data_IF_929304147064
#
_entry.id   IF_929304147064
#
_cell.length_a   1.000
_cell.length_b   1.000
_cell.length_c   1.000
_cell.angle_alpha   90.00
_cell.angle_beta   90.00
_cell.angle_gamma   90.00
#
_symmetry.space_group_name_H-M   'P 1'
#
loop_
_entity.id
_entity.type
_entity.pdbx_description
1 polymer ?
#
# COMPACT_ATOMS: atom_id res chain seq x y z
N UNK A 1 -19.11 15.15 8.00
CA UNK A 1 -17.84 14.62 9.01
C UNK A 1 -16.43 14.71 9.30
N UNK A 2 -15.90 15.08 10.14
CA UNK A 2 -14.17 16.00 10.11
C UNK A 2 -13.46 14.24 9.07
N UNK A 3 -12.80 14.94 7.92
CA UNK A 3 -11.73 14.36 7.60
C UNK A 3 -10.60 13.72 8.46
N UNK A 4 -10.37 12.46 8.29
CA UNK A 4 -9.43 11.64 9.17
C UNK A 4 -7.79 12.69 8.17
N UNK A 5 -7.04 13.38 8.81
CA UNK A 5 -6.19 13.71 8.15
C UNK A 5 -4.97 13.96 8.47
N UNK A 6 -3.41 13.37 8.34
CA UNK A 6 -2.17 13.21 8.61
C UNK A 6 -1.62 14.15 9.48
N UNK A 7 -1.33 13.66 10.64
CA UNK A 7 -0.88 14.47 11.84
C UNK A 7 0.68 14.21 12.25
N UNK A 8 1.14 13.69 11.21
CA UNK A 8 2.88 13.14 11.57
C UNK A 8 3.52 14.73 11.14
N UNK A 9 4.75 15.00 12.10
CA UNK A 9 5.54 16.20 12.09
C UNK A 9 7.24 15.84 11.11
N UNK A 10 7.30 14.51 10.88
CA UNK A 10 8.30 13.87 10.12
C UNK A 10 8.32 14.72 8.87
N UNK A 11 10.05 14.75 8.31
CA UNK A 11 10.38 14.78 7.19
C UNK A 11 11.08 13.87 6.60
N UNK A 12 11.20 13.37 5.39
CA UNK A 12 11.20 12.62 4.46
C UNK A 12 12.11 12.99 3.15
N UNK A 13 12.65 13.66 3.56
CA UNK A 13 13.60 14.05 2.66
C UNK A 13 15.35 13.12 2.41
N UNK A 14 15.68 12.80 1.02
CA UNK A 14 16.29 11.72 0.77
C UNK A 14 15.94 10.47 0.45
N UNK A 15 14.98 9.96 1.30
CA UNK A 15 14.04 9.22 1.52
C UNK A 15 13.32 8.41 0.34
N UNK A 16 13.54 7.24 0.19
CA UNK A 16 12.56 6.24 -1.06
C UNK A 16 11.91 5.55 -0.81
N UNK A 17 10.24 5.66 -1.22
CA UNK A 17 9.41 5.03 -0.98
C UNK A 17 8.83 4.58 -2.25
N UNK A 18 8.46 3.20 -1.80
CA UNK A 18 7.72 2.22 -3.09
C UNK A 18 6.62 1.83 -2.69
N UNK A 19 5.42 2.50 -3.36
CA UNK A 19 3.97 2.13 -3.03
C UNK A 19 3.17 1.31 -4.48
N UNK A 20 3.02 -0.09 -3.56
CA UNK A 20 1.82 -0.50 -4.45
C UNK A 20 0.77 0.00 -4.88
N UNK A 21 0.14 0.00 -5.99
CA UNK A 21 -1.01 0.29 -5.97
C UNK A 21 -1.37 1.78 -5.87
N UNK A 22 -0.88 2.73 -6.06
CA UNK A 22 -0.37 3.66 -5.58
C UNK A 22 -1.52 4.71 -7.19
N UNK A 23 -2.11 3.97 -7.86
CA UNK A 23 -2.89 4.93 -8.40
C UNK A 23 -4.48 4.92 -8.30
N UNK A 24 -4.84 4.61 -7.18
CA UNK A 24 -6.17 5.31 -6.41
C UNK A 24 -6.12 4.80 -5.07
N UNK A 25 -7.58 5.19 -4.55
CA UNK A 25 -7.57 5.59 -3.05
C UNK A 25 -6.21 5.25 -1.80
N UNK A 26 -6.27 4.82 -0.96
CA UNK A 26 -5.47 5.03 -0.18
C UNK A 26 -3.67 4.60 -0.44
N UNK A 27 -3.57 4.27 -1.53
CA UNK A 27 -2.61 4.24 -2.32
C UNK A 27 -2.21 5.37 -3.07
N UNK A 28 -2.50 6.28 -3.29
CA UNK A 28 -2.95 7.33 -4.48
C UNK A 28 -2.72 8.71 -3.33
N UNK A 29 -3.31 8.59 -2.04
CA UNK A 29 -3.24 9.59 -0.94
C UNK A 29 -1.59 9.31 -0.01
N UNK A 30 -1.41 7.52 0.04
CA UNK A 30 -0.27 7.89 0.59
C UNK A 30 0.97 8.16 -0.12
N UNK A 31 0.89 7.94 -1.51
CA UNK A 31 1.77 8.58 -2.77
C UNK A 31 2.38 10.40 -2.40
N UNK A 32 0.58 10.59 -2.21
CA UNK A 32 0.60 12.10 -2.17
C UNK A 32 1.46 12.89 -0.79
N UNK A 33 1.08 11.96 0.13
CA UNK A 33 1.71 12.44 1.82
C UNK A 33 2.91 12.44 2.01
N UNK A 34 3.46 10.99 1.09
CA UNK A 34 5.03 10.91 0.94
C UNK A 34 5.68 11.65 0.26
N UNK A 35 5.36 12.40 -0.93
CA UNK A 35 6.07 13.12 -1.89
C UNK A 35 6.26 14.76 -0.73
N UNK A 36 4.94 15.28 -0.62
CA UNK A 36 5.05 16.55 0.39
C UNK A 36 5.71 16.62 1.58
N UNK A 37 5.73 15.48 1.70
CA UNK A 37 7.09 15.00 2.73
C UNK A 37 8.33 14.89 2.37
N UNK A 38 9.14 15.15 1.35
CA UNK A 38 10.52 14.94 0.23
C UNK A 38 10.56 13.71 -0.03
N UNK A 39 9.88 12.90 -0.08
CA UNK A 39 10.27 11.16 -0.24
C UNK A 39 10.43 11.63 -1.45
N UNK A 40 11.06 10.91 -2.60
CA UNK A 40 10.70 10.56 -3.93
C UNK A 40 9.63 9.20 -3.44
N UNK A 41 9.10 8.80 -4.45
CA UNK A 41 8.25 7.48 -4.32
C UNK A 41 7.90 7.05 -6.33
N UNK A 42 8.27 6.06 -5.93
CA UNK A 42 8.11 5.09 -6.75
C UNK A 42 6.43 4.51 -6.80
N UNK A 43 5.62 4.89 -7.93
CA UNK A 43 4.31 4.69 -7.92
C UNK A 43 4.08 3.19 -8.78
N UNK A 44 4.46 2.43 -7.65
CA UNK A 44 4.45 0.83 -8.33
C UNK A 44 2.59 0.49 -9.10
N UNK A 45 2.60 0.19 -9.98
CA UNK A 45 1.06 0.12 -10.85
C UNK A 45 0.84 -0.87 -12.03
N UNK A 46 -0.07 -1.79 -12.39
CA UNK A 46 -0.35 -2.24 -13.11
C UNK A 46 -1.12 -1.74 -14.32
N UNK A 47 -1.56 -0.50 -14.53
CA UNK A 47 -1.77 0.04 -15.38
C UNK A 47 -0.71 1.21 -15.62
N UNK A 48 -0.49 2.11 -16.25
CA UNK A 48 0.60 3.28 -16.43
C UNK A 48 -0.53 4.22 -16.85
N UNK A 49 -1.15 4.24 -17.42
CA UNK A 49 -2.51 5.38 -18.08
C UNK A 49 -2.57 5.62 -16.70
N UNK A 50 -3.41 4.95 -16.11
CA UNK A 50 -4.04 5.34 -14.26
C UNK A 50 -2.99 5.91 -13.56
N UNK A 51 -2.25 5.40 -13.39
CA UNK A 51 -0.74 6.09 -12.47
C UNK A 51 -0.61 7.21 -13.17
N UNK A 52 -0.39 7.59 -14.56
CA UNK A 52 -0.12 8.95 -14.56
C UNK A 52 -1.01 9.64 -14.78
N UNK A 53 -2.50 9.33 -14.77
CA UNK A 53 -3.59 10.33 -14.29
C UNK A 53 -3.65 10.24 -12.80
N UNK A 54 -3.30 9.56 -12.01
CA UNK A 54 -2.86 9.66 -10.31
C UNK A 54 -1.99 10.48 -10.26
N UNK A 55 -0.51 10.62 -10.83
CA UNK A 55 0.35 11.70 -10.63
C UNK A 55 0.43 12.84 -11.59
N UNK A 56 -0.65 12.62 -12.63
CA UNK A 56 -0.94 14.16 -12.78
C UNK A 56 -2.20 14.98 -11.52
N UNK A 57 -3.01 14.26 -11.05
CA UNK A 57 -3.64 15.04 -10.33
C UNK A 57 -3.24 15.20 -8.79
N UNK A 58 -1.86 14.23 -8.39
CA UNK A 58 -1.15 14.70 -7.01
C UNK A 58 -0.46 16.16 -7.29
N UNK A 59 0.04 16.20 -8.84
CA UNK A 59 0.62 17.43 -9.10
C UNK A 59 0.12 18.50 -9.65
N UNK A 60 -1.10 18.65 -9.74
CA UNK A 60 -2.38 19.73 -9.61
C UNK A 60 -2.78 20.12 -8.34
N UNK A 61 -2.97 19.05 -7.20
CA UNK A 61 -3.17 19.47 -6.12
C UNK A 61 -2.00 20.37 -5.42
N UNK A 62 -0.42 19.84 -5.38
CA UNK A 62 0.35 19.86 -4.78
C UNK A 62 1.44 20.62 -5.30
N UNK A 63 1.94 21.29 -6.36
CA UNK A 63 2.75 21.47 -7.14
C UNK A 63 2.93 23.30 -6.38
N UNK A 64 3.94 23.71 -6.94
CA UNK A 64 4.02 24.83 -6.24
C UNK A 64 3.40 25.99 -7.38
N UNK A 65 2.97 27.17 -6.47
CA UNK A 65 1.74 27.73 -7.53
C UNK A 65 0.12 27.59 -7.70
N UNK A 66 -0.09 25.88 -7.00
CA UNK A 66 -1.35 25.85 -6.62
C UNK A 66 -2.04 26.54 -5.61
N UNK A 67 -3.53 26.97 -5.79
CA UNK A 67 -4.21 27.69 -4.65
C UNK A 67 -4.07 26.05 -3.51
N UNK A 68 -3.82 26.96 -1.97
CA UNK A 68 -3.68 25.61 -0.92
C UNK A 68 -2.71 24.59 -0.74
N UNK A 69 -2.01 24.90 -1.50
CA UNK A 69 -0.74 23.66 -1.96
C UNK A 69 -0.40 23.38 -0.51
N UNK A 70 -0.28 24.10 0.90
CA UNK A 70 0.18 23.92 1.83
C UNK A 70 -0.44 23.69 2.90
N UNK A 71 -2.07 23.96 2.81
CA UNK A 71 -3.10 24.15 3.37
C UNK A 71 -3.98 23.37 3.57
N UNK A 72 -4.23 22.50 2.06
CA UNK A 72 -5.03 21.53 1.56
C UNK A 72 -4.84 20.69 2.46
N UNK A 73 -5.52 19.78 3.23
CA UNK A 73 -5.59 18.30 3.97
C UNK A 73 -4.55 18.85 4.86
N UNK A 74 -3.96 19.77 5.53
CA UNK A 74 -3.75 20.18 6.74
C UNK A 74 -4.19 20.35 8.07
N UNK A 75 -3.97 19.28 8.50
CA UNK A 75 -4.98 19.42 9.91
C UNK A 75 -4.94 20.57 11.21
N UNK A 76 -3.10 21.37 11.24
CA UNK A 76 -2.27 22.54 11.83
C UNK A 76 -1.11 22.78 11.19
N UNK A 77 -0.89 23.79 11.96
CA UNK A 77 0.91 24.46 11.58
C UNK A 77 1.42 23.64 11.45
N UNK A 78 1.62 23.13 12.67
CA UNK A 78 2.88 22.06 13.01
C UNK A 78 2.99 21.03 11.78
N UNK A 79 2.19 20.66 11.66
CA UNK A 79 1.88 20.01 9.86
C UNK A 79 2.24 20.17 8.54
N UNK A 80 2.18 21.85 8.53
CA UNK A 80 2.08 22.48 7.51
C UNK A 80 3.71 23.13 7.45
N UNK A 81 4.22 23.26 8.87
CA UNK A 81 6.14 23.40 8.81
C UNK A 81 6.91 22.14 8.04
N UNK A 82 6.35 20.87 7.89
CA UNK A 82 6.57 19.64 7.72
C UNK A 82 6.08 19.40 6.36
N UNK A 83 5.41 19.92 5.41
CA UNK A 83 5.31 19.81 4.20
C UNK A 83 5.88 20.55 3.44
N UNK A 84 6.07 20.57 2.31
CA UNK A 84 6.46 20.94 0.71
C UNK A 84 5.53 20.67 -0.67
N UNK A 85 5.99 21.52 -1.63
CA UNK A 85 5.02 21.20 -2.91
C UNK A 85 6.11 20.13 -3.11
N UNK A 86 4.88 19.22 -3.92
CA UNK A 86 5.52 18.46 -4.58
C UNK A 86 6.30 18.62 -5.77
N UNK A 87 7.77 18.24 -6.29
CA UNK A 87 8.10 18.13 -7.48
C UNK A 87 8.03 16.71 -8.44
N UNK A 88 7.50 17.22 -9.98
CA UNK A 88 7.53 15.97 -11.14
C UNK A 88 8.37 14.80 -10.86
N UNK A 89 9.57 15.46 -9.89
CA UNK A 89 10.86 14.15 -10.30
C UNK A 89 10.71 13.41 -8.79
N UNK A 90 9.64 13.80 -8.13
CA UNK A 90 9.82 12.97 -7.22
C UNK A 90 8.68 11.59 -7.14
N UNK A 91 8.04 11.77 -8.08
CA UNK A 91 6.93 10.99 -8.40
C UNK A 91 7.26 10.30 -9.73
N UNK A 92 7.69 8.90 -9.55
CA UNK A 92 8.17 8.02 -10.87
C UNK A 92 7.61 6.74 -10.78
N UNK A 93 6.53 6.65 -12.11
CA UNK A 93 5.55 5.20 -12.08
C UNK A 93 7.00 4.36 -12.85
N UNK A 94 6.64 3.29 -12.41
CA UNK A 94 7.24 1.80 -12.66
C UNK A 94 5.49 0.80 -12.88
N UNK A 95 5.89 0.13 -13.67
CA UNK A 95 4.97 -1.25 -13.85
C UNK A 95 5.01 -2.19 -12.89
N UNK A 96 3.81 -2.63 -11.88
CA UNK A 96 4.12 -3.93 -11.56
C UNK A 96 2.32 -4.71 -11.41
N UNK A 97 2.56 -5.91 -11.82
CA UNK A 97 1.71 -6.67 -11.55
C UNK A 97 1.67 -7.39 -10.52
N UNK A 98 0.79 -6.84 -8.80
CA UNK A 98 1.17 -7.90 -8.02
C UNK A 98 0.46 -9.41 -7.91
N UNK A 99 -0.02 -10.09 -9.61
CA UNK A 99 -1.04 -11.31 -9.53
C UNK A 99 0.08 -11.82 -10.90
N UNK A 100 1.27 -11.31 -10.94
CA UNK A 100 2.39 -11.82 -11.55
C UNK A 100 4.10 -11.97 -11.36
N UNK A 101 4.01 -13.18 -10.96
CA UNK A 101 5.76 -12.76 -10.90
C UNK A 101 6.83 -12.81 -10.96
N UNK A 102 6.35 -12.94 -13.09
CA UNK A 102 7.22 -12.69 -13.98
C UNK A 102 6.99 -11.05 -13.82
N UNK A 103 6.15 -10.47 -13.73
CA UNK A 103 6.01 -9.35 -13.49
C UNK A 103 6.66 -8.56 -12.17
N UNK A 104 7.04 -8.92 -11.08
CA UNK A 104 7.35 -8.69 -9.50
C UNK A 104 8.68 -8.54 -9.94
N UNK A 105 9.35 -10.13 -10.81
CA UNK A 105 10.54 -10.37 -10.35
C UNK A 105 11.26 -8.97 -11.74
N UNK A 106 10.81 -8.58 -12.96
CA UNK A 106 11.02 -7.32 -14.08
C UNK A 106 10.68 -6.60 -13.04
N UNK A 107 10.09 -5.83 -12.39
CA UNK A 107 10.17 -4.94 -11.70
C UNK A 107 11.51 -4.69 -10.75
N UNK A 108 10.96 -5.58 -9.78
CA UNK A 108 12.25 -5.69 -8.61
C UNK A 108 13.65 -5.75 -9.68
N UNK A 109 14.36 -5.80 -10.74
CA UNK A 109 15.23 -6.14 -11.43
C UNK A 109 15.77 -4.72 -11.86
N UNK A 110 14.77 -4.43 -12.24
CA UNK A 110 14.79 -2.23 -12.77
C UNK A 110 15.15 -1.15 -11.41
N UNK A 111 14.08 -2.25 -9.91
CA UNK A 111 14.16 -1.09 -9.11
C UNK A 111 15.77 -1.05 -8.40
N UNK A 112 16.23 -2.59 -8.49
CA UNK A 112 17.66 -3.02 -7.85
C UNK A 112 18.57 -2.39 -9.09
N UNK A 113 18.88 -2.06 -10.01
CA UNK A 113 19.27 -1.41 -11.22
C UNK A 113 19.50 -0.07 -10.86
N UNK A 114 18.74 0.46 -10.18
CA UNK A 114 18.04 2.01 -10.93
C UNK A 114 18.42 3.04 -8.93
N UNK A 115 17.80 1.72 -7.98
CA UNK A 115 17.89 2.50 -6.46
C UNK A 115 18.81 1.83 -5.89
N UNK A 116 19.74 2.58 -4.97
CA UNK A 116 20.82 1.77 -4.01
C UNK A 116 19.94 1.92 -2.62
N UNK A 117 18.73 2.49 -2.34
CA UNK A 117 18.25 2.03 -0.98
C UNK A 117 16.56 2.15 -1.17
N UNK A 118 16.02 1.56 -0.33
CA UNK A 118 14.52 1.88 -0.38
C UNK A 118 14.04 1.93 1.50
N UNK A 119 13.81 2.86 1.65
CA UNK A 119 13.51 3.02 2.93
C UNK A 119 12.40 2.76 3.43
N UNK A 120 11.22 2.98 2.46
CA UNK A 120 9.67 2.53 3.10
C UNK A 120 9.22 1.29 2.17
N UNK A 121 9.16 0.75 2.32
CA UNK A 121 8.01 0.04 0.86
C UNK A 121 6.48 -0.67 1.35
N UNK A 122 5.60 0.02 1.06
CA UNK A 122 4.38 0.25 1.06
C UNK A 122 3.36 -0.99 0.12
N UNK A 123 3.28 -2.41 0.84
CA UNK A 123 2.36 -3.41 0.50
C UNK A 123 1.08 -2.74 0.30
N UNK A 124 0.52 -2.16 -0.53
CA UNK A 124 -1.09 -1.26 -0.71
C UNK A 124 -2.04 -2.31 -1.46
N UNK A 125 -1.31 -2.63 -2.76
CA UNK A 125 -1.98 -3.56 -3.61
C UNK A 125 -3.00 -3.89 -3.39
N UNK A 126 -4.09 -4.76 -4.24
CA UNK A 126 -4.87 -5.27 -3.69
C UNK A 126 -6.64 -5.42 -4.39
N UNK A 127 -6.83 -6.68 -4.37
CA UNK A 127 -8.53 -6.75 -4.45
C UNK A 127 -9.31 -7.48 -3.68
N UNK A 128 -10.68 -7.21 -3.68
CA UNK A 128 -12.00 -7.47 -2.82
C UNK A 128 -12.94 -8.25 -3.41
N UNK A 129 -13.02 -9.41 -2.51
CA UNK A 129 -14.65 -10.00 -2.53
C UNK A 129 -14.81 -10.22 -4.28
N UNK A 130 -13.34 -10.68 -4.90
CA UNK A 130 -13.97 -10.89 -5.89
C UNK A 130 -14.67 -12.33 -6.54
N UNK A 131 -15.02 -12.49 -7.78
CA UNK A 131 -15.61 -14.03 -8.61
C UNK A 131 -13.99 -14.70 -7.92
N UNK A 132 -14.19 -16.35 -8.10
CA UNK A 132 -12.73 -17.01 -8.36
C UNK A 132 -12.40 -16.55 -9.29
N UNK A 133 -11.24 -16.42 -9.09
CA UNK A 133 -9.90 -16.18 -10.60
C UNK A 133 -8.66 -17.15 -10.27
N UNK A 134 -8.40 -17.05 -10.93
CA UNK A 134 -5.97 -17.59 -10.70
C UNK A 134 -5.52 -15.99 -11.24
N UNK A 135 -4.71 -15.67 -10.41
CA UNK A 135 -3.05 -15.01 -10.82
C UNK A 135 -2.78 -15.61 -11.93
N UNK A 136 -1.48 -15.43 -12.75
CA UNK A 136 -1.02 -16.08 -13.65
C UNK A 136 -0.04 -17.06 -13.70
N UNK A 137 0.19 -17.15 -12.29
CA UNK A 137 1.20 -18.20 -11.79
C UNK A 137 0.09 -19.44 -10.89
N UNK A 138 -0.87 -19.59 -11.28
CA UNK A 138 -2.10 -20.22 -11.15
C UNK A 138 -2.52 -20.79 -9.34
N UNK A 139 -2.48 -19.49 -8.50
CA UNK A 139 -2.68 -18.92 -7.46
C UNK A 139 -4.45 -18.11 -7.22
N UNK A 140 -4.90 -18.48 -6.44
CA UNK A 140 -6.10 -17.93 -6.47
C UNK A 140 -5.95 -16.30 -6.20
N UNK A 141 -6.66 -15.27 -6.93
CA UNK A 141 -6.39 -14.12 -6.90
C UNK A 141 -6.61 -13.33 -5.91
N UNK A 142 -7.06 -13.63 -5.23
CA UNK A 142 -6.96 -12.71 -3.55
C UNK A 142 -5.83 -12.87 -3.06
N UNK A 143 -6.19 -13.96 -2.70
CA UNK A 143 -4.31 -14.32 -2.16
C UNK A 143 -3.08 -14.39 -2.69
N UNK A 144 -3.44 -14.84 -3.87
CA UNK A 144 -2.25 -14.50 -4.67
C UNK A 144 -1.61 -13.01 -4.95
N UNK A 145 -3.14 -12.00 -5.40
CA UNK A 145 -2.69 -10.70 -5.69
C UNK A 145 -1.83 -9.94 -4.45
N UNK A 146 -2.87 -10.59 -3.05
CA UNK A 146 -2.82 -9.33 -1.71
C UNK A 146 -1.93 -9.81 -0.79
N UNK A 147 -1.42 -10.94 -1.13
CA UNK A 147 -0.25 -11.96 -0.17
C UNK A 147 1.09 -12.33 -1.03
N UNK A 148 0.68 -13.20 -1.45
CA UNK A 148 1.95 -13.55 -2.27
C UNK A 148 2.70 -13.18 -2.98
N UNK A 149 2.26 -11.99 -4.23
CA UNK A 149 2.89 -10.81 -4.69
C UNK A 149 3.43 -10.33 -4.02
N UNK A 150 2.82 -9.86 -2.47
CA UNK A 150 3.74 -8.77 -1.84
C UNK A 150 4.72 -9.50 -1.15
N UNK A 151 4.52 -10.71 -1.09
CA UNK A 151 5.98 -11.68 -0.32
C UNK A 151 6.82 -11.61 -1.05
N UNK A 152 6.31 -12.33 -2.21
CA UNK A 152 7.80 -12.28 -3.50
C UNK A 152 8.69 -10.89 -3.49
N UNK A 153 7.67 -9.86 -3.90
CA UNK A 153 8.36 -8.68 -4.02
C UNK A 153 8.90 -7.92 -2.72
N UNK A 154 8.64 -8.11 -1.59
CA UNK A 154 9.29 -8.06 0.16
C UNK A 154 10.66 -8.39 -0.05
N UNK A 155 10.79 -10.10 -0.67
CA UNK A 155 11.92 -10.80 -0.63
C UNK A 155 13.14 -10.50 -1.38
N UNK A 156 12.46 -10.56 -2.79
CA UNK A 156 13.54 -9.60 -4.22
C UNK A 156 13.96 -8.18 -3.35
N UNK A 157 13.26 -7.20 -3.32
CA UNK A 157 13.83 -5.91 -2.64
C UNK A 157 14.67 -5.87 -1.14
N UNK A 158 14.50 -6.80 -0.49
CA UNK A 158 14.89 -6.93 0.62
C UNK A 158 16.59 -6.71 0.30
N UNK A 159 17.50 -6.51 -0.18
CA UNK A 159 19.45 -6.01 -0.19
C UNK A 159 18.71 -5.01 -0.01
N UNK A 160 18.09 -4.17 -0.91
CA UNK A 160 18.12 -2.80 -0.91
C UNK A 160 17.20 -1.99 0.32
N UNK A 161 16.40 -2.86 0.91
CA UNK A 161 15.66 -2.72 1.93
C UNK A 161 16.91 -2.43 3.62
N UNK A 162 17.53 -3.55 3.51
CA UNK A 162 18.42 -3.34 4.21
C UNK A 162 19.37 -2.91 4.53
N UNK A 163 19.80 -2.01 3.17
CA UNK A 163 20.79 -0.84 2.79
C UNK A 163 20.41 0.47 3.69
N UNK A 164 19.08 0.50 3.55
CA UNK A 164 18.26 1.49 4.31
C UNK A 164 18.06 1.86 5.64
N UNK A 165 18.73 -0.01 6.35
CA UNK A 165 18.47 -0.15 7.79
C UNK A 165 20.08 0.52 8.55
N UNK A 166 19.69 0.74 10.12
CA UNK A 166 18.20 0.67 10.53
C UNK A 166 17.38 2.08 10.55
N UNK A 167 15.83 1.68 10.47
CA UNK A 167 15.11 2.59 10.06
C UNK A 167 14.42 2.50 8.62
N UNK A 168 14.53 1.50 8.13
CA UNK A 168 13.68 1.27 7.02
C UNK A 168 12.52 0.27 7.45
N UNK A 169 11.43 0.68 6.49
CA UNK A 169 9.56 0.10 6.89
C UNK A 169 9.01 -1.00 5.97
N UNK A 170 8.97 -1.84 6.00
CA UNK A 170 7.97 -2.76 6.02
C UNK A 170 6.65 -1.97 6.17
N UNK A 171 5.54 -2.32 5.32
CA UNK A 171 4.07 -1.96 5.70
C UNK A 171 3.16 -2.41 4.88
N UNK A 172 2.34 -3.78 5.68
CA UNK A 172 1.35 -4.69 4.86
C UNK A 172 -0.02 -3.99 5.37
N UNK A 173 -0.69 -3.48 4.20
CA UNK A 173 -2.28 -2.88 4.53
C UNK A 173 -2.70 -4.50 4.49
N UNK A 174 -3.55 -4.54 5.33
CA UNK A 174 -4.19 -5.41 6.02
C UNK A 174 -5.94 -4.79 5.98
N UNK A 175 -6.90 -5.28 7.06
CA UNK A 175 -8.36 -4.80 6.44
C UNK A 175 -8.49 -5.72 8.00
N UNK A 176 -9.92 -4.77 9.32
CA UNK A 176 -10.39 -5.24 9.92
C UNK A 176 -10.96 -6.91 9.53
N UNK A 177 -11.27 -7.22 8.55
CA UNK A 177 -11.58 -8.08 7.98
C UNK A 177 -10.44 -9.62 8.26
N UNK A 178 -9.52 -9.21 8.56
CA UNK A 178 -8.50 -10.10 9.11
C UNK A 178 -8.72 -10.99 10.44
N UNK A 179 -9.67 -10.68 11.21
CA UNK A 179 -10.26 -10.70 12.63
C UNK A 179 -11.08 -11.90 12.26
N UNK A 180 -11.43 -11.83 11.18
CA UNK A 180 -12.66 -13.28 10.44
C UNK A 180 -12.08 -14.19 9.68
N UNK A 181 -10.81 -13.98 9.18
CA UNK A 181 -9.98 -14.84 8.75
C UNK A 181 -9.27 -15.99 9.08
N UNK A 182 -9.01 -17.01 8.46
CA UNK A 182 -8.64 -18.82 8.89
C UNK A 182 -7.65 -18.49 7.73
N UNK A 183 -6.46 -18.85 8.08
CA UNK A 183 -5.37 -19.77 7.06
C UNK A 183 -5.89 -21.05 7.04
N UNK A 184 -6.01 -21.32 6.00
CA UNK A 184 -6.26 -23.07 5.08
C UNK A 184 -4.72 -23.26 5.26
N UNK A 185 -4.12 -24.03 5.63
CA UNK A 185 -2.77 -24.48 5.88
C UNK A 185 -2.45 -25.76 4.72
N UNK A 186 -3.61 -26.37 4.78
CA UNK A 186 -3.64 -27.52 3.69
C UNK A 186 -3.30 -27.16 2.66
N UNK A 187 -4.54 -26.12 1.78
CA UNK A 187 -4.86 -25.33 0.34
C UNK A 187 -5.12 -23.90 0.90
N UNK A 188 -4.00 -22.88 0.56
CA UNK A 188 -4.46 -21.62 0.68
C UNK A 188 -5.00 -20.81 -0.54
N UNK A 189 -5.51 -21.87 -1.62
CA UNK A 189 -5.91 -21.47 -3.51
C UNK A 189 -7.10 -21.76 -2.95
N UNK A 190 -7.93 -22.16 -2.10
CA UNK A 190 -9.08 -22.65 -1.97
C UNK A 190 -10.18 -22.84 -3.02
N UNK A 191 -9.60 -23.49 -3.90
CA UNK A 191 -10.10 -23.64 -5.37
C UNK A 191 -11.61 -24.50 -5.02
N UNK A 192 -12.55 -24.38 -6.32
CA UNK A 192 -13.32 -24.57 -6.81
C UNK A 192 -14.90 -24.46 -5.49
N UNK A 193 -15.35 -25.66 -5.23
CA UNK A 193 -16.30 -25.44 -4.46
C UNK A 193 -16.25 -24.77 -2.85
N UNK A 194 -14.79 -25.22 -2.63
CA UNK A 194 -14.00 -24.26 -1.31
C UNK A 194 -14.16 -22.81 -1.28
N UNK A 195 -14.30 -21.90 -2.68
CA UNK A 195 -14.08 -20.71 -2.57
C UNK A 195 -15.60 -20.16 -2.18
N UNK A 196 -15.24 -18.79 -1.54
CA UNK A 196 -15.88 -18.15 -0.81
C UNK A 196 -15.62 -16.69 -0.97
N UNK A 197 -15.94 -15.54 -1.57
CA UNK A 197 -15.25 -14.24 -1.84
C UNK A 197 -14.73 -13.79 -0.38
N UNK A 198 -15.56 -13.25 0.24
CA UNK A 198 -15.09 -13.02 2.07
C UNK A 198 -14.29 -13.76 2.06
N UNK A 199 -14.83 -15.35 2.38
CA UNK A 199 -13.19 -16.23 2.93
C UNK A 199 -11.82 -16.00 2.82
N UNK A 200 -11.82 -15.96 1.35
CA UNK A 200 -10.55 -16.12 0.23
C UNK A 200 -9.72 -14.77 0.70
N UNK A 201 -10.70 -13.61 1.11
CA UNK A 201 -10.41 -12.23 1.04
C UNK A 201 -9.78 -12.07 2.71
N UNK A 202 -10.71 -12.40 3.40
CA UNK A 202 -10.29 -12.65 5.37
C UNK A 202 -8.99 -13.33 5.51
N UNK A 203 -8.79 -14.28 4.81
CA UNK A 203 -7.85 -15.24 4.57
C UNK A 203 -6.56 -14.04 4.20
N UNK A 204 -6.67 -13.87 3.05
CA UNK A 204 -5.52 -12.62 2.38
C UNK A 204 -4.69 -11.71 3.17
N UNK A 205 -6.10 -10.87 3.97
CA UNK A 205 -5.66 -10.03 4.89
C UNK A 205 -5.38 -10.76 6.22
N UNK A 206 -5.48 -11.46 6.59
CA UNK A 206 -4.98 -12.58 7.71
C UNK A 206 -3.57 -12.73 7.56
N UNK A 207 -3.21 -13.13 6.24
CA UNK A 207 -1.79 -13.68 6.00
C UNK A 207 -0.84 -12.28 5.96
N UNK A 208 -1.45 -11.03 5.50
CA UNK A 208 -0.42 -9.67 5.48
C UNK A 208 -0.22 -9.52 6.57
N UNK A 209 -1.36 -9.63 7.90
CA UNK A 209 -0.87 -9.71 9.23
C UNK A 209 0.43 -10.26 9.87
N UNK A 210 0.23 -11.74 9.59
CA UNK A 210 1.15 -12.95 9.92
C UNK A 210 2.19 -12.16 9.44
N UNK A 211 2.37 -12.13 7.80
CA UNK A 211 3.56 -11.47 7.14
C UNK A 211 4.29 -10.97 7.84
N UNK A 212 3.57 -9.13 8.24
CA UNK A 212 4.09 -8.18 8.84
C UNK A 212 5.07 -8.92 10.12
N UNK A 213 4.05 -9.82 11.21
CA UNK A 213 4.86 -10.00 12.45
C UNK A 213 5.59 -11.27 11.93
N UNK A 214 5.81 -11.74 11.04
CA UNK A 214 7.16 -12.90 10.87
C UNK A 214 8.44 -12.03 10.03
N UNK A 215 7.80 -10.93 9.41
CA UNK A 215 9.11 -9.98 9.02
C UNK A 215 9.85 -9.15 10.50
N UNK A 216 9.01 -8.66 10.72
CA UNK A 216 9.32 -7.77 11.94
C UNK A 216 10.22 -8.65 13.33
N UNK A 217 10.05 -10.00 13.56
CA UNK A 217 10.96 -11.19 14.22
C UNK A 217 12.03 -11.13 13.72
N UNK A 218 12.12 -11.42 12.14
CA UNK A 218 12.64 -12.43 11.57
C UNK A 218 14.46 -11.27 11.20
N UNK A 219 13.70 -9.90 11.20
CA UNK A 219 14.90 -8.88 11.26
C UNK A 219 15.18 -7.43 12.25
N UNK A 220 14.59 -8.11 13.67
CA UNK A 220 14.65 -7.14 14.74
C UNK A 220 15.71 -6.85 14.73
N UNK A 221 16.88 -7.69 14.92
CA UNK A 221 18.07 -7.43 14.73
C UNK A 221 18.95 -6.56 14.09
N UNK A 222 18.56 -6.36 12.72
CA UNK A 222 19.03 -5.72 11.09
C UNK A 222 18.35 -4.22 11.94
N UNK A 223 17.39 -3.97 12.61
CA UNK A 223 16.71 -2.22 12.42
C UNK A 223 15.77 -2.38 11.16
N UNK A 224 14.78 -3.36 10.68
CA UNK A 224 14.02 -3.13 9.81
C UNK A 224 12.56 -3.34 10.70
N UNK A 225 11.92 -2.09 10.35
CA UNK A 225 10.45 -2.15 11.30
C UNK A 225 9.44 -2.54 9.99
N UNK A 226 9.08 -3.88 10.78
CA UNK A 226 8.13 -4.40 9.44
C UNK A 226 6.37 -3.88 10.55
N UNK A 227 5.45 -3.53 9.73
CA UNK A 227 3.91 -3.34 10.59
C UNK A 227 2.76 -3.73 9.62
N UNK A 228 1.95 -4.15 10.33
CA UNK A 228 0.64 -4.41 9.44
C UNK A 228 -0.76 -3.04 9.89
N UNK A 229 -1.20 -2.61 9.07
CA UNK A 229 -2.17 -1.46 9.12
C UNK A 229 -3.67 -1.93 8.49
N UNK A 230 -4.52 -1.32 9.32
CA UNK A 230 -5.72 -1.51 8.34
C UNK A 230 -6.22 -0.33 8.54
N UNK A 231 -6.93 0.11 7.35
CA UNK A 231 -7.42 1.59 7.09
C UNK A 231 -9.05 2.10 7.52
N UNK A 232 -9.21 0.86 8.23
CA UNK A 232 -11.13 0.60 8.59
C UNK A 232 -11.74 0.52 7.49
N UNK A 233 -12.96 1.54 7.34
CA UNK A 233 -14.05 1.85 5.99
C UNK A 233 -13.73 3.06 5.28
N UNK A 234 -13.17 2.67 3.97
CA UNK A 234 -12.42 3.32 3.02
C UNK A 234 -13.18 3.67 2.13
N UNK A 235 -13.64 4.51 1.60
CA UNK A 235 -14.32 5.04 0.37
C UNK A 235 -12.97 4.79 -1.11
N UNK A 236 -12.54 3.74 -1.34
CA UNK A 236 -12.01 3.54 -2.64
C UNK A 236 -12.31 2.53 -3.83
N UNK A 237 -12.00 2.35 -4.98
CA UNK A 237 -12.51 2.06 -5.93
C UNK A 237 -13.01 0.49 -5.88
N UNK A 238 -12.76 -0.30 -5.03
CA UNK A 238 -12.75 -1.59 -4.59
C UNK A 238 -14.17 -1.57 -4.18
N UNK A 239 -14.58 -0.86 -4.21
CA UNK A 239 -16.39 -0.78 -4.09
C UNK A 239 -17.33 -0.98 -5.48
N UNK A 240 -16.34 -0.71 -6.35
CA UNK A 240 -16.97 -0.66 -7.68
C UNK A 240 -17.67 -2.13 -8.14
N UNK A 241 -17.34 -3.09 -7.92
CA UNK A 241 -17.94 -4.24 -8.08
C UNK A 241 -19.63 -4.48 -6.84
N UNK A 242 -19.83 -3.34 -6.50
CA UNK A 242 -21.07 -2.96 -5.68
C UNK A 242 -21.94 -2.16 -6.05
N UNK A 243 -22.25 -2.01 -7.34
CA UNK A 243 -23.67 -1.77 -7.55
C UNK A 243 -25.45 -1.93 -6.94
N UNK A 244 -25.69 -1.73 -5.98
CA UNK A 244 -27.20 -1.24 -5.60
C UNK A 244 -28.28 -0.56 -4.27
N UNK A 245 -28.88 0.12 -4.49
CA UNK A 245 -29.80 0.53 -3.56
C UNK A 245 -28.72 1.77 -2.56
N UNK A 246 -29.06 3.14 -2.16
CA UNK A 246 -29.26 3.97 -1.43
C UNK A 246 -30.11 3.30 0.33
N UNK A 247 -29.24 3.69 0.75
CA UNK A 247 -30.49 3.52 2.62
C UNK A 247 -29.12 2.22 3.33
N UNK A 248 -28.03 2.06 3.69
CA UNK A 248 -28.22 2.10 5.58
C UNK A 248 -26.17 2.41 5.70
N UNK A 249 -26.15 3.35 5.55
CA UNK A 249 -24.42 4.04 5.95
C UNK A 249 -24.97 3.89 7.49
N UNK A 250 -24.67 2.83 8.45
CA UNK A 250 -24.32 3.00 9.52
C UNK A 250 -23.10 2.24 10.58
N UNK A 251 -22.18 2.89 10.50
CA UNK A 251 -21.44 3.34 11.72
C UNK A 251 -20.45 1.59 12.04
N UNK A 252 -19.47 1.70 11.91
CA UNK A 252 -18.44 1.02 12.78
C UNK A 252 -17.43 1.96 13.37
N UNK A 253 -17.24 1.75 14.42
CA UNK A 253 -16.17 2.66 14.83
C UNK A 253 -15.00 2.18 14.69
N UNK A 254 -13.45 2.73 14.93
CA UNK A 254 -12.11 2.28 14.76
C UNK A 254 -11.86 2.78 15.76
N UNK A 255 -10.79 2.08 16.41
CA UNK A 255 -10.02 2.73 17.78
C UNK A 255 -8.55 2.63 17.08
N UNK A 256 -8.02 3.82 17.16
CA UNK A 256 -6.39 3.61 16.69
C UNK A 256 -5.40 3.89 18.19
N UNK A 257 -4.99 2.43 18.73
CA UNK A 257 -4.39 2.79 20.02
C UNK A 257 -2.85 3.61 19.48
N UNK A 258 -2.56 4.33 19.62
CA UNK A 258 -0.84 5.17 19.30
C UNK A 258 0.08 4.08 20.50
N UNK A 259 0.42 3.29 19.41
CA UNK A 259 1.82 2.36 20.14
C UNK A 259 3.15 3.48 20.12
N UNK A 260 3.06 3.79 21.13
CA UNK A 260 4.32 4.51 21.35
C UNK A 260 5.80 3.67 22.09
#
# INVERSE_FOLDING_TARGET
MPKALCLLTGRLDGKLAIVTGANSGIGKETTAELARRGAKVIMACRNKERAEMARKWILDCYTEGQPDVLTRNVPNETVKQCITPVKPGQLVIEELDTASFASIKAFAERVLASEQRIDFLINNAGVMACPYGETADGLELQIGTNHFGHFLLTELLMPAIKRAAPGSRIICVSSVAHKRGRINTSDMNLRDKNYGRWKAYTQSKLANVIHARQLALRHKDEGIVAVSVHPGVVSTDLWKGYMVSSLTTKTAHLTIHPLL
#
